data_IF_722959151588
#
_entry.id   IF_722959151588
#
_cell.length_a   1.000
_cell.length_b   1.000
_cell.length_c   1.000
_cell.angle_alpha   90.00
_cell.angle_beta   90.00
_cell.angle_gamma   90.00
#
_symmetry.space_group_name_H-M   'P 1'
#
loop_
_entity.id
_entity.type
_entity.pdbx_description
1 polymer ?
#
# COMPACT_ATOMS: atom_id res chain seq x y z
N UNK A 1 -70.85 -37.15 -10.98
CA UNK A 1 -70.27 -37.10 -11.88
C UNK A 1 -68.82 -36.84 -11.36
N UNK A 2 -67.55 -37.56 -11.25
CA UNK A 2 -66.08 -37.30 -10.75
C UNK A 2 -65.28 -36.32 -12.08
N UNK A 3 -64.43 -35.68 -11.89
CA UNK A 3 -63.28 -35.81 -11.92
C UNK A 3 -62.66 -34.81 -11.22
N UNK A 4 -61.17 -35.08 -10.99
CA UNK A 4 -60.74 -34.89 -9.94
C UNK A 4 -59.32 -33.94 -10.16
N UNK A 5 -58.72 -33.18 -8.92
CA UNK A 5 -57.99 -31.82 -8.43
C UNK A 5 -56.44 -32.69 -9.08
N UNK A 6 -55.72 -31.35 -9.62
CA UNK A 6 -54.69 -31.23 -9.02
C UNK A 6 -53.61 -29.32 -10.28
N UNK A 7 -53.00 -28.54 -8.99
CA UNK A 7 -52.13 -27.82 -9.14
C UNK A 7 -52.79 -26.45 -9.39
N UNK A 8 -53.10 -25.50 -8.50
CA UNK A 8 -52.68 -24.45 -8.88
C UNK A 8 -51.32 -24.24 -8.21
N UNK A 9 -50.28 -23.65 -8.72
CA UNK A 9 -48.98 -23.28 -8.21
C UNK A 9 -48.99 -22.25 -7.52
N UNK A 10 -48.78 -22.58 -6.07
CA UNK A 10 -48.37 -21.54 -5.15
C UNK A 10 -46.66 -21.00 -5.60
N UNK A 11 -46.79 -19.94 -6.15
CA UNK A 11 -45.65 -19.10 -6.82
C UNK A 11 -45.05 -18.28 -5.45
N UNK A 12 -44.30 -19.57 -4.72
CA UNK A 12 -43.04 -19.15 -3.67
C UNK A 12 -42.32 -17.90 -4.54
N UNK A 13 -42.44 -16.34 -4.36
CA UNK A 13 -41.65 -15.41 -4.23
C UNK A 13 -40.78 -15.28 -3.58
N UNK A 14 -39.40 -16.56 -3.75
CA UNK A 14 -38.20 -16.18 -2.96
C UNK A 14 -37.36 -14.50 -3.66
N UNK A 15 -37.82 -13.74 -2.59
CA UNK A 15 -36.78 -12.60 -2.79
C UNK A 15 -35.30 -13.32 -2.30
N UNK A 16 -34.96 -13.16 -3.49
CA UNK A 16 -33.36 -13.58 -2.97
C UNK A 16 -33.39 -11.96 -2.57
N UNK A 17 -32.88 -11.86 -1.14
CA UNK A 17 -31.87 -10.63 -0.96
C UNK A 17 -30.72 -10.30 -1.73
N UNK A 18 -30.87 -9.54 -2.43
CA UNK A 18 -29.75 -8.99 -3.26
C UNK A 18 -28.85 -8.66 -2.42
N UNK A 19 -28.03 -9.35 -1.52
CA UNK A 19 -27.35 -8.60 -0.34
C UNK A 19 -26.39 -7.30 -1.09
N UNK A 20 -26.55 -6.45 -0.80
CA UNK A 20 -25.64 -5.11 -0.95
C UNK A 20 -24.59 -5.74 -1.36
N UNK A 21 -23.70 -5.73 -2.39
CA UNK A 21 -21.88 -6.39 -2.94
C UNK A 21 -21.29 -6.09 -1.65
N UNK A 22 -20.53 -7.10 -1.42
CA UNK A 22 -19.77 -7.47 -0.41
C UNK A 22 -18.60 -5.70 -0.73
N UNK A 23 -19.01 -5.03 1.14
CA UNK A 23 -18.08 -3.62 0.69
C UNK A 23 -16.72 -4.32 1.51
N UNK A 24 -15.75 -3.34 2.03
CA UNK A 24 -14.94 -3.75 2.71
C UNK A 24 -14.70 -4.44 4.10
N UNK A 25 -14.49 -5.66 4.29
CA UNK A 25 -14.60 -6.11 5.70
C UNK A 25 -13.61 -6.17 6.51
N UNK A 26 -13.80 -6.05 7.84
CA UNK A 26 -12.88 -5.66 8.83
C UNK A 26 -12.25 -7.25 8.83
N UNK A 27 -10.69 -7.10 8.86
CA UNK A 27 -9.83 -8.19 8.99
C UNK A 27 -9.06 -8.73 7.83
N UNK A 28 -10.05 -8.38 6.48
CA UNK A 28 -9.06 -8.39 5.16
C UNK A 28 -7.94 -7.46 5.11
N UNK A 29 -6.99 -8.11 4.09
CA UNK A 29 -6.38 -7.10 3.65
C UNK A 29 -6.31 -7.45 2.13
N UNK A 30 -6.34 -6.04 1.84
CA UNK A 30 -6.31 -5.54 0.25
C UNK A 30 -4.89 -5.13 -0.65
N UNK A 31 -4.87 -5.43 -1.85
CA UNK A 31 -4.40 -4.84 -2.88
C UNK A 31 -4.73 -4.09 -3.31
N UNK A 32 -4.14 -2.59 -3.95
CA UNK A 32 -5.04 -1.90 -4.93
C UNK A 32 -3.70 -1.60 -5.89
N UNK A 33 -4.14 -2.05 -7.14
CA UNK A 33 -3.58 -2.01 -8.54
C UNK A 33 -3.07 -0.92 -9.21
N UNK A 34 -2.32 -0.42 -9.63
CA UNK A 34 -2.55 0.75 -10.97
C UNK A 34 -3.61 0.89 -11.45
N UNK A 35 -4.02 1.60 -11.50
CA UNK A 35 -5.35 1.65 -12.33
C UNK A 35 -5.14 2.36 -13.98
N UNK A 36 -6.00 1.29 -15.11
CA UNK A 36 -6.01 1.30 -15.99
C UNK A 36 -6.22 3.12 -16.71
N UNK A 37 -4.83 3.45 -17.80
CA UNK A 37 -5.27 4.59 -18.27
C UNK A 37 -6.38 4.76 -19.64
N UNK A 38 -7.70 5.11 -19.42
CA UNK A 38 -8.49 4.97 -20.80
C UNK A 38 -8.77 6.26 -20.99
N UNK A 39 -7.80 6.95 -21.12
CA UNK A 39 -7.83 8.70 -21.53
C UNK A 39 -6.98 8.30 -22.96
N UNK A 40 -7.19 9.30 -24.02
CA UNK A 40 -6.85 9.41 -25.02
C UNK A 40 -5.22 10.03 -24.81
N UNK A 41 -5.06 10.33 -23.82
CA UNK A 41 -3.37 11.00 -23.38
C UNK A 41 -2.27 9.81 -22.42
N UNK A 42 -1.67 9.08 -23.50
CA UNK A 42 -0.41 8.18 -23.03
C UNK A 42 0.50 9.00 -22.03
N UNK A 43 0.41 10.14 -22.10
CA UNK A 43 1.59 11.07 -20.95
C UNK A 43 0.65 10.85 -19.54
N UNK A 44 -0.54 10.50 -19.36
CA UNK A 44 -1.36 10.64 -18.11
C UNK A 44 -0.52 8.93 -17.33
N UNK A 45 -0.02 8.31 -17.86
CA UNK A 45 0.33 7.07 -17.20
C UNK A 45 0.75 6.91 -15.74
N UNK A 46 1.15 7.95 -15.33
CA UNK A 46 1.83 8.05 -13.77
C UNK A 46 0.42 7.91 -12.99
N UNK A 47 -0.81 8.68 -13.32
CA UNK A 47 -1.55 8.76 -12.98
C UNK A 47 -2.09 7.33 -12.37
N UNK A 48 -2.16 6.45 -13.07
CA UNK A 48 -2.21 4.76 -12.16
C UNK A 48 -1.97 4.70 -11.52
N UNK A 49 -0.95 4.77 -11.07
CA UNK A 49 0.55 4.52 -9.92
C UNK A 49 0.04 5.97 -8.40
N UNK A 50 -0.57 6.86 -8.94
CA UNK A 50 -0.86 8.41 -8.12
C UNK A 50 -2.25 7.83 -7.48
N UNK A 51 -2.98 7.04 -8.17
CA UNK A 51 -4.11 6.13 -7.45
C UNK A 51 -4.07 5.49 -7.01
N UNK A 52 -2.96 4.19 -7.07
CA UNK A 52 -3.02 3.60 -6.43
C UNK A 52 -2.53 3.74 -4.86
N UNK A 53 -1.38 4.54 -4.90
CA UNK A 53 -0.46 5.51 -3.80
C UNK A 53 -1.44 5.69 -2.90
N UNK A 54 -2.24 6.69 -3.36
CA UNK A 54 -3.66 7.61 -3.04
C UNK A 54 -4.35 6.78 -2.13
N UNK A 55 -4.58 5.97 -3.08
CA UNK A 55 -5.98 5.04 -2.39
C UNK A 55 -5.32 4.17 -1.21
N UNK A 56 -4.24 3.33 -1.31
CA UNK A 56 -3.81 2.66 -0.27
C UNK A 56 -3.39 3.37 1.14
N UNK A 57 -3.23 4.39 1.00
CA UNK A 57 -2.76 5.68 1.99
C UNK A 57 -4.59 5.93 2.68
N UNK A 58 -5.35 6.23 2.05
CA UNK A 58 -6.67 6.47 2.66
C UNK A 58 -7.40 5.56 2.94
N UNK A 59 -7.18 4.14 2.81
CA UNK A 59 -7.56 3.32 3.43
C UNK A 59 -6.63 2.50 4.33
N UNK A 60 -5.23 2.80 4.30
CA UNK A 60 -4.88 2.67 5.81
C UNK A 60 -5.13 3.46 6.86
N UNK A 61 -5.28 4.43 6.35
CA UNK A 61 -6.03 5.77 7.39
C UNK A 61 -7.39 5.81 7.94
N UNK A 62 -7.88 4.67 7.25
CA UNK A 62 -9.37 4.11 7.59
C UNK A 62 -9.49 2.69 8.74
N UNK A 63 -7.88 2.37 8.34
CA UNK A 63 -7.85 0.99 9.38
C UNK A 63 -8.07 0.02 8.40
N UNK A 64 -7.88 -0.03 7.50
CA UNK A 64 -8.06 -1.38 6.27
C UNK A 64 -6.14 -1.36 6.00
N UNK A 65 -6.17 -3.10 6.28
CA UNK A 65 -5.11 -3.38 5.98
C UNK A 65 -4.82 -3.78 4.51
N UNK A 66 -3.49 -2.79 4.50
CA UNK A 66 -3.50 -2.68 2.82
C UNK A 66 -1.93 -3.55 2.46
N UNK A 67 -1.73 -4.15 1.42
CA UNK A 67 0.05 -4.28 0.99
C UNK A 67 0.58 -3.25 0.44
N UNK A 68 1.66 -2.74 0.92
CA UNK A 68 2.73 -1.91 0.61
C UNK A 68 2.70 -1.63 -0.85
N UNK A 69 2.73 -0.55 -1.20
CA UNK A 69 3.49 -0.30 -2.90
C UNK A 69 4.47 -1.05 -3.14
N UNK A 70 6.05 -1.13 -2.29
CA UNK A 70 6.76 -1.26 -2.80
C UNK A 70 6.86 -2.98 -2.78
N UNK A 71 5.82 -3.69 -2.21
CA UNK A 71 5.55 -5.24 -1.86
C UNK A 71 4.87 -5.00 -3.19
N UNK A 72 3.89 -4.45 -3.50
CA UNK A 72 2.77 -4.94 -4.94
C UNK A 72 3.73 -4.44 -6.20
N UNK A 73 4.63 -3.83 -6.35
CA UNK A 73 5.97 -3.81 -7.18
C UNK A 73 6.44 -4.50 -7.10
N UNK A 74 7.12 -5.65 -6.26
CA UNK A 74 8.07 -6.59 -6.24
C UNK A 74 7.03 -7.81 -6.82
N UNK A 75 5.91 -7.50 -6.09
CA UNK A 75 4.75 -8.65 -6.58
C UNK A 75 4.36 -8.70 -8.37
N UNK A 76 4.27 -7.44 -8.75
CA UNK A 76 4.71 -7.38 -10.29
C UNK A 76 5.20 -7.97 -11.22
N UNK A 77 6.65 -7.54 -10.64
CA UNK A 77 7.85 -7.87 -11.56
C UNK A 77 8.05 -9.21 -11.27
N UNK A 78 7.57 -9.64 -10.00
CA UNK A 78 7.77 -11.77 -9.81
C UNK A 78 6.83 -12.51 -10.92
N UNK A 79 5.73 -11.57 -11.51
CA UNK A 79 4.71 -12.25 -12.04
C UNK A 79 4.66 -11.92 -13.77
N UNK A 80 6.24 -11.01 -14.21
CA UNK A 80 6.77 -10.35 -15.21
C UNK A 80 6.00 -9.61 -15.54
N UNK A 81 5.32 -8.56 -15.11
CA UNK A 81 4.21 -7.53 -15.46
C UNK A 81 5.10 -6.35 -15.42
N UNK A 82 5.09 -5.37 -16.14
CA UNK A 82 5.31 -3.93 -16.47
C UNK A 82 3.88 -3.17 -15.26
N UNK A 83 4.26 -2.20 -14.65
CA UNK A 83 3.56 -1.49 -13.56
C UNK A 83 2.70 -0.57 -14.64
N UNK A 84 3.00 -0.45 -15.77
CA UNK A 84 2.54 0.59 -16.85
C UNK A 84 1.79 -0.47 -17.96
N UNK A 85 1.52 -1.56 -17.83
CA UNK A 85 0.35 -2.03 -18.56
C UNK A 85 -0.80 -3.02 -18.46
N UNK A 86 -1.54 -2.80 -18.70
CA UNK A 86 -3.19 -3.09 -18.61
C UNK A 86 -3.11 -4.62 -17.60
N UNK A 87 -3.72 -4.80 -15.87
CA UNK A 87 -3.48 -5.78 -15.61
C UNK A 87 -4.61 -6.68 -15.71
N UNK A 88 -4.64 -8.04 -16.79
CA UNK A 88 -5.72 -8.64 -16.52
C UNK A 88 -6.75 -9.15 -15.14
N UNK A 89 -7.93 -9.27 -14.89
CA UNK A 89 -8.17 -10.14 -14.05
C UNK A 89 -7.32 -11.35 -13.69
N UNK A 90 -7.27 -11.93 -14.35
CA UNK A 90 -6.54 -13.34 -14.12
C UNK A 90 -5.17 -13.00 -13.18
N UNK A 91 -4.64 -12.24 -13.89
CA UNK A 91 -3.39 -11.82 -13.36
C UNK A 91 -3.23 -10.89 -12.23
N UNK A 92 -4.11 -10.11 -12.03
CA UNK A 92 -4.92 -9.41 -10.91
C UNK A 92 -5.46 -10.42 -9.56
N UNK A 93 -5.61 -11.38 -10.10
CA UNK A 93 -6.48 -12.42 -8.82
C UNK A 93 -4.62 -13.65 -8.08
N UNK A 94 -3.66 -13.72 -9.53
CA UNK A 94 -2.59 -14.23 -9.23
C UNK A 94 -1.82 -13.54 -8.33
N UNK A 95 -1.65 -12.32 -8.95
CA UNK A 95 -1.45 -11.51 -7.95
C UNK A 95 -1.43 -11.06 -6.72
N UNK A 96 -2.66 -10.95 -6.25
CA UNK A 96 -3.57 -10.93 -4.93
C UNK A 96 -3.02 -11.60 -4.22
N UNK A 97 -3.03 -13.53 -4.77
CA UNK A 97 -2.85 -14.74 -3.65
C UNK A 97 -1.29 -14.70 -3.64
N UNK A 98 -0.44 -14.16 -4.29
CA UNK A 98 0.76 -13.99 -3.73
C UNK A 98 1.72 -13.07 -2.98
N UNK A 99 0.62 -11.74 -2.91
CA UNK A 99 0.80 -10.65 -2.07
C UNK A 99 0.19 -10.90 -0.75
N UNK A 100 -0.80 -12.54 -0.19
CA UNK A 100 -1.49 -12.54 0.78
C UNK A 100 -2.68 -11.44 0.71
N UNK A 101 -3.47 -10.84 -0.36
CA UNK A 101 -4.58 -10.24 -0.06
C UNK A 101 -5.33 -10.83 -0.55
N UNK A 102 -6.36 -10.93 0.41
CA UNK A 102 -7.76 -11.37 0.27
C UNK A 102 -8.83 -10.59 -0.97
N UNK A 103 -8.77 -9.56 -1.26
CA UNK A 103 -9.26 -8.72 -1.74
C UNK A 103 -8.12 -8.05 -3.05
N UNK A 104 -8.67 -7.63 -4.54
CA UNK A 104 -7.69 -6.27 -5.01
C UNK A 104 -8.86 -5.71 -5.50
N UNK A 105 -8.26 -4.14 -5.52
CA UNK A 105 -8.97 -3.10 -5.89
C UNK A 105 -8.44 -3.14 -7.41
N UNK A 106 -9.21 -2.89 -8.53
CA UNK A 106 -8.74 -2.59 -9.42
C UNK A 106 -9.93 -1.73 -10.74
N UNK A 107 -9.08 -1.11 -11.68
CA UNK A 107 -10.21 0.15 -12.08
C UNK A 107 -9.36 0.95 -13.34
N UNK A 108 -9.61 2.02 -13.79
CA UNK A 108 -9.72 2.75 -14.95
C UNK A 108 -10.15 4.28 -14.44
N UNK A 109 -9.12 5.21 -14.96
CA UNK A 109 -9.54 6.64 -15.16
C UNK A 109 -9.57 7.06 -16.80
N UNK A 110 -10.19 8.12 -16.74
CA UNK A 110 -10.68 8.67 -17.92
C UNK A 110 -11.01 10.11 -17.75
N UNK A 111 -10.00 11.13 -18.62
CA UNK A 111 -10.26 12.19 -18.34
C UNK A 111 -11.30 13.11 -19.48
N UNK A 112 -11.86 13.73 -18.51
CA UNK A 112 -13.09 14.50 -19.15
C UNK A 112 -12.77 15.69 -19.94
N UNK A 113 -13.58 16.36 -20.01
CA UNK A 113 -13.60 17.56 -20.82
C UNK A 113 -13.31 18.86 -19.62
N UNK A 114 -12.76 20.07 -19.39
CA UNK A 114 -12.39 21.07 -18.86
C UNK A 114 -11.41 20.16 -17.65
N UNK A 115 -10.34 19.41 -17.52
CA UNK A 115 -9.68 18.58 -16.77
C UNK A 115 -10.37 17.98 -15.99
N UNK A 116 -11.44 17.22 -16.51
CA UNK A 116 -12.53 16.63 -15.36
C UNK A 116 -11.58 15.25 -15.46
N UNK A 117 -11.89 14.68 -14.08
CA UNK A 117 -11.34 13.20 -14.19
C UNK A 117 -12.90 12.36 -13.53
N UNK A 118 -12.61 11.06 -13.87
CA UNK A 118 -13.57 10.18 -13.60
C UNK A 118 -12.54 8.96 -13.11
N UNK A 119 -12.79 8.40 -12.18
CA UNK A 119 -11.77 7.19 -11.22
C UNK A 119 -13.49 6.32 -11.23
N UNK A 120 -12.79 5.09 -12.04
CA UNK A 120 -13.94 3.89 -11.72
C UNK A 120 -13.29 2.78 -11.20
N UNK A 121 -13.26 1.82 -9.79
CA UNK A 121 -13.16 1.07 -9.47
C UNK A 121 -13.76 -0.04 -8.72
N UNK A 122 -14.03 -1.13 -8.85
CA UNK A 122 -14.34 -2.50 -8.18
C UNK A 122 -13.26 -2.96 -7.30
N UNK A 123 -13.54 -3.99 -6.06
CA UNK A 123 -13.27 -4.72 -5.42
C UNK A 123 -13.16 -6.18 -5.88
N UNK A 124 -12.31 -7.59 -6.10
CA UNK A 124 -12.36 -8.38 -6.61
C UNK A 124 -11.85 -9.62 -5.13
N UNK A 125 -12.21 -10.60 -5.20
CA UNK A 125 -12.01 -11.66 -3.93
C UNK A 125 -10.66 -12.29 -5.01
N UNK A 126 -9.73 -12.29 -4.32
CA UNK A 126 -8.76 -13.88 -4.62
C UNK A 126 -8.93 -14.60 -4.49
N UNK A 127 -10.36 -15.23 -4.38
CA UNK A 127 -10.54 -16.83 -4.78
C UNK A 127 -11.05 -16.31 -5.95
N UNK A 128 -12.03 -15.41 -6.58
CA UNK A 128 -12.03 -15.46 -7.96
C UNK A 128 -13.81 -15.53 -8.04
N UNK A 129 -14.40 -15.89 -7.01
CA UNK A 129 -15.68 -16.33 -6.77
C UNK A 129 -16.97 -14.87 -6.73
N UNK A 130 -16.06 -13.70 -5.93
CA UNK A 130 -16.71 -12.29 -5.35
C UNK A 130 -16.66 -11.47 -6.46
N UNK A 131 -17.25 -10.50 -7.07
CA UNK A 131 -16.66 -9.07 -7.41
C UNK A 131 -17.93 -7.99 -5.92
N UNK A 132 -17.02 -7.64 -5.56
CA UNK A 132 -17.21 -6.44 -4.63
C UNK A 132 -17.82 -5.20 -5.16
N UNK A 133 -18.33 -4.14 -4.14
CA UNK A 133 -18.69 -2.90 -4.21
C UNK A 133 -17.65 -2.25 -5.56
N UNK A 134 -18.84 -1.74 -7.03
CA UNK A 134 -18.62 -1.07 -7.80
C UNK A 134 -18.17 0.36 -7.04
N UNK A 135 -17.15 1.43 -7.53
CA UNK A 135 -17.54 2.95 -6.80
C UNK A 135 -17.11 3.48 -8.26
N UNK A 136 -17.92 4.39 -8.62
CA UNK A 136 -17.32 5.92 -9.44
C UNK A 136 -17.27 6.74 -8.82
N UNK A 137 -15.94 7.97 -8.97
CA UNK A 137 -15.92 9.43 -7.98
C UNK A 137 -15.55 10.32 -9.58
N UNK A 138 -16.14 11.42 -9.69
CA UNK A 138 -15.76 12.44 -10.84
C UNK A 138 -16.18 13.61 -10.09
N UNK A 139 -14.42 14.67 -10.94
CA UNK A 139 -14.05 15.82 -10.35
C UNK A 139 -13.20 16.49 -11.22
N UNK A 140 -12.71 17.26 -10.55
CA UNK A 140 -11.16 17.82 -11.51
C UNK A 140 -10.19 17.11 -10.65
N UNK A 141 -8.97 16.91 -12.22
CA UNK A 141 -7.65 16.44 -11.83
C UNK A 141 -7.15 17.41 -11.04
N UNK A 142 -6.82 18.47 -10.66
CA UNK A 142 -6.47 19.55 -9.91
C UNK A 142 -6.49 19.13 -8.32
N UNK A 143 -7.48 18.50 -7.83
CA UNK A 143 -8.01 18.20 -6.71
C UNK A 143 -7.77 16.61 -6.72
N UNK A 144 -6.83 15.41 -7.19
CA UNK A 144 -6.69 14.32 -7.19
C UNK A 144 -6.99 13.77 -5.73
N UNK A 145 -6.40 14.37 -4.75
CA UNK A 145 -6.80 14.37 -3.98
C UNK A 145 -8.07 13.78 -2.70
N UNK A 146 -8.72 14.82 -3.16
CA UNK A 146 -10.21 14.86 -2.64
C UNK A 146 -11.05 13.55 -3.91
N UNK A 147 -10.62 13.14 -4.70
CA UNK A 147 -10.98 12.65 -5.39
C UNK A 147 -10.87 11.10 -4.81
N UNK A 148 -9.49 11.14 -4.37
CA UNK A 148 -9.21 9.78 -3.84
C UNK A 148 -9.84 9.48 -2.56
N UNK A 149 -10.20 10.38 -1.39
CA UNK A 149 -10.39 10.48 -0.56
C UNK A 149 -11.68 10.21 -0.63
N UNK A 150 -12.78 10.91 -1.64
CA UNK A 150 -14.21 10.62 -1.89
C UNK A 150 -14.21 9.11 -2.05
N UNK A 151 -13.36 8.23 -3.25
CA UNK A 151 -13.33 7.01 -3.65
C UNK A 151 -13.46 6.16 -2.35
N UNK A 152 -12.47 6.14 -1.20
CA UNK A 152 -12.60 5.64 -0.18
C UNK A 152 -13.72 5.86 1.12
N UNK A 153 -14.32 6.84 0.87
CA UNK A 153 -15.72 7.08 1.62
C UNK A 153 -16.00 6.32 1.47
N UNK A 154 -16.70 6.03 -0.44
CA UNK A 154 -17.85 5.46 -0.59
C UNK A 154 -17.28 3.94 -0.44
N UNK A 155 -16.31 3.18 -0.68
CA UNK A 155 -15.67 1.85 -0.59
C UNK A 155 -15.75 1.80 0.60
N UNK A 156 -15.23 2.77 1.83
CA UNK A 156 -15.64 2.15 3.36
C UNK A 156 -16.42 2.76 3.99
N UNK A 157 -17.57 2.17 4.64
CA UNK A 157 -18.90 2.75 5.44
C UNK A 157 -18.10 3.02 6.92
N UNK A 158 -18.56 4.49 7.06
CA UNK A 158 -18.48 5.11 8.19
C UNK A 158 -18.13 4.23 9.29
N UNK A 159 -19.55 3.06 9.30
CA UNK A 159 -19.21 2.13 10.88
C UNK A 159 -18.10 1.08 10.34
N UNK A 160 -18.00 0.79 9.87
CA UNK A 160 -16.30 0.02 9.53
C UNK A 160 -15.01 0.84 9.78
N UNK A 161 -15.07 1.87 10.18
CA UNK A 161 -14.05 2.77 9.85
C UNK A 161 -13.57 2.50 11.27
N UNK A 162 -12.05 2.44 11.76
CA UNK A 162 -11.77 2.42 12.89
C UNK A 162 -11.67 3.82 13.73
N UNK A 163 -11.69 3.85 14.77
CA UNK A 163 -11.32 5.84 15.42
C UNK A 163 -9.69 5.72 15.12
N UNK A 164 -9.60 7.13 14.48
CA UNK A 164 -8.43 7.51 14.32
C UNK A 164 -7.79 7.15 15.74
N UNK A 165 -6.29 6.57 15.47
CA UNK A 165 -5.26 6.58 16.54
C UNK A 165 -4.87 7.46 16.85
N UNK A 166 -4.44 7.86 18.26
CA UNK A 166 -4.35 9.26 19.16
C UNK A 166 -2.77 9.25 18.01
N UNK A 167 -2.45 10.55 17.65
CA UNK A 167 -1.42 10.92 17.12
C UNK A 167 -0.87 10.80 15.42
N UNK A 168 -2.32 10.52 14.93
CA UNK A 168 -1.58 10.37 13.51
C UNK A 168 -2.34 11.56 13.24
N UNK A 169 -1.86 12.32 12.28
CA UNK A 169 -2.76 14.00 11.90
C UNK A 169 -3.53 13.24 10.74
N UNK A 170 -4.98 13.83 10.51
CA UNK A 170 -6.22 13.77 9.63
C UNK A 170 -5.36 13.87 8.18
N UNK A 171 -5.54 12.96 7.35
CA UNK A 171 -5.29 13.10 5.76
C UNK A 171 -5.88 14.25 5.04
N UNK A 172 -6.79 15.02 5.91
CA UNK A 172 -7.51 16.18 5.17
C UNK A 172 -6.59 17.05 5.42
N UNK A 173 -5.90 17.64 6.51
CA UNK A 173 -4.87 18.59 6.98
C UNK A 173 -3.57 18.66 6.20
N UNK A 174 -3.58 17.72 5.45
CA UNK A 174 -2.23 17.32 4.87
C UNK A 174 -2.53 17.56 2.92
N UNK A 175 -3.89 18.22 2.85
CA UNK A 175 -4.38 17.78 1.00
C UNK A 175 -3.37 19.27 0.62
N UNK A 176 -2.18 19.35 0.33
CA UNK A 176 -1.04 20.52 0.30
C UNK A 176 -0.14 20.19 -0.60
N UNK A 177 0.03 18.79 -1.03
CA UNK A 177 0.99 18.77 -2.04
C UNK A 177 0.25 18.85 -3.44
N UNK A 178 1.73 19.96 -4.37
CA UNK A 178 1.05 20.28 -5.43
C UNK A 178 0.89 18.75 -6.45
N UNK A 179 0.45 18.86 -7.47
CA UNK A 179 -0.19 17.78 -8.76
C UNK A 179 1.26 17.60 -9.26
N UNK A 180 2.10 18.83 -9.74
CA UNK A 180 2.91 18.56 -9.95
C UNK A 180 4.26 17.60 -9.34
N UNK A 181 4.15 18.11 -7.90
CA UNK A 181 5.00 16.95 -6.80
C UNK A 181 4.29 15.70 -7.08
N UNK A 182 3.51 15.26 -6.77
CA UNK A 182 2.33 14.55 -6.85
C UNK A 182 2.75 13.32 -8.56
N UNK A 183 2.75 14.31 -9.57
CA UNK A 183 3.21 13.43 -11.13
C UNK A 183 4.55 12.95 -10.86
N UNK A 184 5.72 13.64 -10.37
CA UNK A 184 6.98 13.68 -10.44
C UNK A 184 7.62 12.19 -9.59
N UNK A 185 6.91 12.18 -7.99
CA UNK A 185 6.87 11.40 -7.22
C UNK A 185 6.20 9.88 -8.14
N UNK A 186 4.83 9.83 -8.60
CA UNK A 186 4.56 8.37 -9.25
C UNK A 186 5.49 8.45 -10.58
N UNK A 187 5.53 9.07 -10.88
CA UNK A 187 6.82 8.99 -11.95
C UNK A 187 8.12 8.38 -11.24
N UNK A 188 8.38 8.49 -10.55
CA UNK A 188 9.79 7.77 -10.14
C UNK A 188 9.57 7.01 -9.17
N UNK A 189 8.44 6.20 -8.95
CA UNK A 189 8.02 4.66 -8.28
C UNK A 189 8.21 3.88 -9.67
N UNK A 190 7.98 4.22 -10.82
CA UNK A 190 7.28 3.59 -12.20
C UNK A 190 9.00 3.20 -13.04
N UNK A 191 9.58 4.39 -12.44
CA UNK A 191 11.06 4.14 -13.40
C UNK A 191 12.20 3.03 -12.30
N UNK A 192 12.80 1.98 -12.96
CA UNK A 192 13.78 1.04 -12.03
C UNK A 192 15.28 1.59 -11.92
N UNK A 193 15.68 2.70 -13.25
CA UNK A 193 16.66 3.50 -13.15
C UNK A 193 17.14 4.21 -12.27
N UNK A 194 18.14 3.79 -11.10
CA UNK A 194 18.30 4.85 -10.02
C UNK A 194 18.16 5.96 -10.22
N UNK A 195 19.20 6.27 -11.36
CA UNK A 195 19.76 7.83 -11.51
C UNK A 195 18.11 8.74 -12.00
N UNK A 196 17.45 8.02 -13.03
CA UNK A 196 15.98 8.81 -13.25
C UNK A 196 15.19 8.79 -12.02
N UNK A 197 15.02 7.98 -10.99
CA UNK A 197 14.41 7.87 -10.26
C UNK A 197 14.96 8.97 -9.09
N UNK A 198 16.34 9.31 -9.05
CA UNK A 198 16.77 10.27 -8.74
C UNK A 198 16.24 11.65 -8.66
N UNK A 199 16.62 12.13 -10.28
CA UNK A 199 15.99 13.14 -10.84
C UNK A 199 15.04 13.75 -10.27
N UNK A 200 13.56 12.42 -10.60
CA UNK A 200 12.42 12.70 -10.66
C UNK A 200 12.08 12.88 -9.45
N UNK A 201 12.61 11.98 -8.12
CA UNK A 201 11.98 12.63 -6.88
C UNK A 201 13.01 14.14 -6.47
N UNK A 202 14.38 14.42 -7.47
CA UNK A 202 14.49 16.40 -6.70
C UNK A 202 13.65 16.88 -7.44
N UNK A 203 13.16 16.62 -8.71
CA UNK A 203 12.22 18.03 -9.27
C UNK A 203 10.79 17.89 -8.28
N UNK A 204 10.52 16.74 -7.60
CA UNK A 204 9.14 16.61 -6.88
C UNK A 204 9.17 17.22 -5.73
N UNK A 205 10.70 17.24 -4.72
CA UNK A 205 11.24 18.50 -4.03
C UNK A 205 11.59 19.39 -4.37
N UNK A 206 11.97 20.18 -5.59
CA UNK A 206 11.72 21.47 -5.76
C UNK A 206 10.48 22.11 -5.89
N UNK A 207 9.76 20.98 -6.46
CA UNK A 207 8.24 21.79 -6.38
C UNK A 207 7.08 21.63 -4.77
N UNK A 208 7.79 20.91 -4.01
CA UNK A 208 7.40 20.64 -2.78
C UNK A 208 8.42 20.19 -1.67
N UNK A 209 9.58 21.46 -0.94
CA UNK A 209 10.68 20.82 -0.62
C UNK A 209 9.62 19.83 0.73
N UNK A 210 8.89 19.67 1.62
CA UNK A 210 8.63 18.77 2.42
C UNK A 210 7.85 17.44 2.15
N UNK A 211 7.52 16.82 1.11
CA UNK A 211 6.70 16.32 0.79
C UNK A 211 7.64 14.86 0.98
N UNK A 212 7.00 14.34 2.40
CA UNK A 212 7.48 13.31 3.14
C UNK A 212 7.54 12.24 2.06
N UNK A 213 7.21 11.60 1.18
CA UNK A 213 6.95 10.55 0.74
C UNK A 213 8.18 10.59 -0.34
N UNK A 214 7.71 11.61 -0.94
CA UNK A 214 9.73 12.07 -1.98
C UNK A 214 10.73 11.97 -1.22
N UNK A 215 10.83 12.91 0.56
CA UNK A 215 11.81 12.54 0.88
C UNK A 215 12.11 11.21 1.38
N UNK A 216 11.32 10.39 2.06
CA UNK A 216 11.50 9.28 2.43
C UNK A 216 12.42 8.15 1.56
N UNK A 217 11.73 8.63 -0.19
CA UNK A 217 11.95 7.58 -1.09
C UNK A 217 13.18 8.41 -1.09
N UNK A 218 13.78 9.28 -1.55
CA UNK A 218 15.25 9.79 -1.71
C UNK A 218 16.50 9.06 -0.44
N UNK A 219 15.74 9.34 0.65
CA UNK A 219 16.78 8.26 1.71
C UNK A 219 16.98 7.08 1.55
N UNK A 220 15.94 6.23 1.50
CA UNK A 220 15.74 5.23 0.88
C UNK A 220 16.80 4.66 -0.17
N UNK A 221 16.79 5.29 -0.96
CA UNK A 221 17.49 5.47 -2.17
C UNK A 221 18.87 5.83 -1.83
N UNK A 222 19.53 6.98 -1.21
CA UNK A 222 20.67 6.77 -1.02
C UNK A 222 21.28 5.42 -0.08
N UNK A 223 20.53 4.84 0.63
CA UNK A 223 20.76 3.95 1.63
C UNK A 223 20.80 2.58 0.26
N UNK A 224 20.46 1.98 -0.50
CA UNK A 224 20.38 1.30 -1.29
C UNK A 224 21.71 1.95 -2.44
N UNK A 225 22.35 2.81 -2.73
CA UNK A 225 23.50 3.31 -3.29
C UNK A 225 24.62 3.14 -2.49
N UNK A 226 24.78 2.25 -1.43
CA UNK A 226 25.75 2.47 0.00
C UNK A 226 26.09 3.86 0.36
N UNK A 227 25.02 4.76 0.20
CA UNK A 227 25.65 6.17 1.14
C UNK A 227 24.51 6.27 2.49
N UNK A 228 24.33 5.21 3.20
CA UNK A 228 23.52 5.31 4.18
C UNK A 228 23.70 6.98 5.17
N UNK A 229 24.88 7.54 5.46
CA UNK A 229 25.55 8.96 5.69
C UNK A 229 24.53 9.82 4.87
N UNK A 230 24.78 9.92 4.11
CA UNK A 230 23.59 10.92 3.29
C UNK A 230 22.08 10.54 3.37
N UNK A 231 21.44 9.37 3.53
CA UNK A 231 20.17 9.73 3.89
C UNK A 231 19.78 10.49 4.61
N UNK A 232 20.58 10.69 5.58
CA UNK A 232 19.50 11.48 7.11
C UNK A 232 19.43 12.63 6.67
N UNK A 233 20.29 13.30 5.99
CA UNK A 233 20.04 15.00 5.15
C UNK A 233 18.56 14.76 4.50
N UNK A 234 17.43 14.08 4.07
CA UNK A 234 16.66 13.98 4.01
C UNK A 234 15.54 13.40 4.66
N UNK A 235 16.03 12.35 5.72
CA UNK A 235 15.31 12.65 6.71
C UNK A 235 15.17 13.60 7.75
N UNK A 236 16.20 14.44 7.95
CA UNK A 236 15.95 15.57 8.96
C UNK A 236 15.05 16.12 8.38
N UNK A 237 14.51 16.58 7.06
CA UNK A 237 13.51 17.29 6.87
C UNK A 237 12.24 17.36 6.63
N UNK A 238 12.05 15.60 6.82
CA UNK A 238 10.90 15.00 7.36
C UNK A 238 10.70 15.00 8.57
N UNK A 239 11.21 15.36 9.31
CA UNK A 239 11.23 16.00 10.59
C UNK A 239 9.98 17.43 11.03
N UNK A 240 10.68 17.92 9.77
CA UNK A 240 9.95 19.16 9.84
C UNK A 240 8.52 19.34 9.16
N UNK A 241 8.01 18.30 8.48
CA UNK A 241 6.80 18.05 7.94
C UNK A 241 5.79 17.20 9.34
N UNK A 242 4.54 18.00 8.71
CA UNK A 242 3.32 17.38 8.92
C UNK A 242 3.12 15.83 8.27
N UNK A 243 3.27 14.87 8.81
CA UNK A 243 3.50 13.54 8.29
C UNK A 243 1.78 12.34 8.52
N UNK A 244 1.15 11.90 7.59
CA UNK A 244 0.19 11.01 7.85
C UNK A 244 0.85 9.43 8.19
N UNK A 245 1.88 9.24 8.15
CA UNK A 245 2.20 7.85 8.32
C UNK A 245 3.82 8.16 9.00
N UNK A 246 3.68 8.89 10.21
CA UNK A 246 5.24 8.97 10.80
C UNK A 246 6.27 7.28 11.55
N UNK A 247 5.34 6.93 11.46
CA UNK A 247 5.68 5.35 11.78
C UNK A 247 6.71 5.11 9.81
N UNK A 248 6.36 5.70 8.69
CA UNK A 248 7.43 5.71 7.73
C UNK A 248 8.52 6.06 8.25
N UNK A 249 8.62 7.47 8.74
CA UNK A 249 9.63 8.00 8.80
C UNK A 249 10.79 7.16 9.69
N UNK A 250 9.56 7.12 10.75
CA UNK A 250 10.73 5.98 12.08
C UNK A 250 11.56 4.66 11.39
N UNK A 251 10.96 3.88 10.70
CA UNK A 251 11.20 3.05 9.76
C UNK A 251 12.52 3.01 8.79
N UNK A 252 11.73 4.22 8.00
CA UNK A 252 13.14 4.60 7.69
C UNK A 252 14.48 5.02 7.99
N UNK A 253 14.04 5.91 9.14
CA UNK A 253 15.59 6.14 9.77
C UNK A 253 16.05 5.05 10.70
N UNK A 254 15.37 4.25 10.75
CA UNK A 254 15.95 3.09 11.31
C UNK A 254 16.69 2.03 10.21
N UNK A 255 16.17 1.93 8.95
CA UNK A 255 16.73 1.53 8.07
C UNK A 255 17.94 2.20 7.54
N UNK A 256 18.25 3.26 7.63
CA UNK A 256 19.94 4.10 7.83
C UNK A 256 20.61 4.02 8.56
N UNK A 257 20.13 3.87 10.11
CA UNK A 257 21.13 3.49 11.06
C UNK A 257 21.76 2.40 11.02
N UNK A 258 20.59 0.99 10.43
CA UNK A 258 21.10 -0.52 10.43
C UNK A 258 21.99 -0.17 9.39
N UNK A 259 21.90 0.51 8.07
CA UNK A 259 22.76 0.33 7.13
C UNK A 259 23.86 1.03 7.27
N UNK A 260 23.74 2.11 8.24
CA UNK A 260 25.56 2.48 8.96
C UNK A 260 26.00 1.82 9.95
N UNK A 261 25.32 0.50 10.03
CA UNK A 261 26.01 -0.30 11.37
C UNK A 261 25.84 0.27 12.63
N UNK A 262 25.13 1.31 12.62
CA UNK A 262 24.81 1.35 13.83
C UNK A 262 23.29 0.95 14.66
N UNK A 263 23.58 -0.16 15.05
CA UNK A 263 22.30 -1.44 15.06
C UNK A 263 21.52 -0.49 16.50
N UNK A 264 21.96 0.02 17.46
CA UNK A 264 21.53 0.37 18.96
C UNK A 264 20.87 1.84 18.07
N UNK A 265 21.17 2.66 17.44
CA UNK A 265 19.57 3.72 17.12
C UNK A 265 18.80 3.05 16.04
N UNK A 266 19.39 2.06 15.64
CA UNK A 266 18.06 1.28 14.10
C UNK A 266 17.29 0.61 15.18
N UNK A 267 17.57 0.02 16.01
CA UNK A 267 16.54 -0.50 17.17
C UNK A 267 15.73 0.15 17.96
N UNK A 268 15.82 1.66 18.34
CA UNK A 268 15.51 2.33 18.78
C UNK A 268 14.57 2.95 18.05
N UNK A 269 14.73 3.16 16.40
CA UNK A 269 14.27 4.11 15.84
C UNK A 269 12.72 2.68 15.30
N UNK A 270 12.75 1.62 14.55
CA UNK A 270 12.04 0.26 14.56
C UNK A 270 11.00 0.73 16.15
N UNK A 271 11.61 0.37 17.21
CA UNK A 271 10.43 0.40 18.42
C UNK A 271 9.24 1.36 18.45
N UNK A 272 9.82 2.55 17.40
CA UNK A 272 9.04 4.05 17.82
C UNK A 272 8.49 3.75 16.75
N UNK A 273 8.19 3.02 15.85
CA UNK A 273 7.61 2.91 14.42
C UNK A 273 6.56 1.89 15.07
N UNK A 274 7.07 0.99 15.45
CA UNK A 274 5.90 0.13 16.26
C UNK A 274 5.25 0.60 17.11
N UNK A 275 5.61 1.38 18.18
CA UNK A 275 5.02 2.28 18.72
C UNK A 275 3.88 3.09 18.23
N UNK A 276 3.92 3.86 17.25
CA UNK A 276 2.76 4.35 16.26
C UNK A 276 1.77 3.39 15.78
N UNK A 277 2.68 2.48 15.35
CA UNK A 277 1.76 1.74 14.07
C UNK A 277 2.56 0.13 14.17
N UNK A 278 1.91 -0.64 14.64
CA UNK A 278 2.38 -2.17 14.44
C UNK A 278 2.46 -2.22 13.06
N UNK A 279 3.46 -2.77 12.53
CA UNK A 279 3.74 -3.68 11.30
C UNK A 279 4.21 -4.52 10.97
N UNK A 280 4.02 -5.72 10.05
CA UNK A 280 5.41 -6.60 9.56
C UNK A 280 6.57 -6.39 9.16
N UNK A 281 6.51 -5.31 8.54
CA UNK A 281 8.18 -4.59 8.43
C UNK A 281 8.56 -3.80 9.22
N UNK A 282 8.01 -3.39 9.95
CA UNK A 282 8.60 -2.83 11.65
C UNK A 282 9.30 -4.30 12.21
N UNK A 283 8.54 -5.43 12.20
CA UNK A 283 8.63 -6.28 12.95
C UNK A 283 10.15 -7.13 12.36
N UNK A 284 10.08 -7.28 11.46
CA UNK A 284 11.17 -8.50 10.27
C UNK A 284 12.39 -7.31 10.43
N UNK A 285 12.08 -5.76 10.13
CA UNK A 285 13.61 -5.23 10.17
C UNK A 285 14.16 -4.99 11.51
N UNK A 286 13.18 -4.62 12.83
CA UNK A 286 13.98 -5.21 13.91
C UNK A 286 14.67 -6.50 14.13
N UNK A 287 13.69 -7.34 14.16
CA UNK A 287 14.16 -8.89 14.11
C UNK A 287 15.91 -9.02 13.45
N UNK A 288 15.73 -8.56 12.12
CA UNK A 288 16.71 -8.45 11.36
C UNK A 288 18.24 -7.90 12.22
N UNK A 289 17.63 -7.23 12.40
CA UNK A 289 19.05 -6.12 13.24
C UNK A 289 19.37 -6.83 14.43
N UNK A 290 18.62 -7.22 15.45
CA UNK A 290 18.66 -8.28 16.30
C UNK A 290 19.28 -9.24 16.00
N UNK A 291 19.14 -10.12 15.13
CA UNK A 291 19.77 -11.20 14.51
C UNK A 291 20.88 -10.99 14.43
N UNK A 292 21.47 -9.92 13.72
CA UNK A 292 22.78 -9.29 13.32
C UNK A 292 23.42 -9.41 14.96
N UNK A 293 22.87 -8.68 15.27
CA UNK A 293 23.65 -8.36 16.76
C UNK A 293 23.85 -9.74 17.66
N UNK A 294 23.46 -10.96 17.54
CA UNK A 294 23.47 -12.36 18.36
C UNK A 294 22.47 -12.40 18.97
N UNK A 295 21.32 -11.45 18.93
CA UNK A 295 19.81 -11.44 19.73
C UNK A 295 19.61 -12.19 19.28
N UNK A 296 19.26 -13.83 19.21
CA UNK A 296 18.27 -14.05 18.51
C UNK A 296 17.22 -14.88 18.98
N UNK A 297 17.07 -15.03 20.36
CA UNK A 297 15.62 -15.10 21.14
C UNK A 297 14.81 -14.13 20.59
N UNK A 298 14.96 -12.47 20.85
CA UNK A 298 14.53 -11.50 20.95
C UNK A 298 14.24 -11.30 19.12
N UNK A 299 15.15 -11.66 18.23
CA UNK A 299 14.77 -11.89 16.87
C UNK A 299 14.05 -12.57 16.17
N UNK A 300 13.98 -13.96 16.88
CA UNK A 300 12.45 -14.51 16.70
C UNK A 300 11.22 -14.56 17.06
N UNK A 301 11.10 -14.01 18.12
CA UNK A 301 9.93 -12.94 19.06
C UNK A 301 9.46 -12.34 17.73
N UNK A 302 10.11 -11.31 17.67
CA UNK A 302 9.88 -10.18 16.27
C UNK A 302 9.52 -10.77 14.79
N UNK A 303 10.36 -11.53 14.49
CA UNK A 303 10.20 -11.77 13.15
C UNK A 303 8.51 -12.87 13.14
N UNK A 304 8.59 -14.09 14.26
CA UNK A 304 7.23 -14.33 14.46
C UNK A 304 5.79 -13.66 15.00
N UNK A 305 5.95 -12.66 15.63
CA UNK A 305 5.39 -11.42 15.43
C UNK A 305 4.82 -10.68 14.00
N UNK A 306 5.79 -10.65 13.37
CA UNK A 306 5.53 -9.76 12.34
C UNK A 306 4.89 -10.78 11.17
N UNK A 307 5.27 -12.41 11.33
CA UNK A 307 4.22 -13.48 10.73
C UNK A 307 3.12 -13.51 10.85
N UNK A 308 2.78 -13.35 11.78
CA UNK A 308 1.69 -13.40 12.67
C UNK A 308 0.31 -12.37 12.31
N UNK A 309 1.16 -11.28 11.32
CA UNK A 309 0.24 -10.08 10.68
C UNK A 309 0.50 -10.52 9.55
N UNK A 310 1.75 -10.57 8.71
CA UNK A 310 1.60 -11.46 7.21
C UNK A 310 2.27 -12.55 6.95
N UNK A 311 1.42 -13.77 7.26
CA UNK A 311 2.20 -15.04 7.05
C UNK A 311 2.61 -15.76 5.99
N UNK A 312 2.43 -14.54 5.08
CA UNK A 312 3.14 -14.60 3.37
C UNK A 312 4.16 -14.29 3.17
N UNK A 313 4.51 -13.14 3.67
CA UNK A 313 5.66 -11.96 3.88
C UNK A 313 7.18 -13.07 3.42
N UNK A 314 7.59 -12.88 2.17
CA UNK A 314 8.79 -13.48 1.74
C UNK A 314 9.91 -13.13 3.07
N UNK A 315 10.31 -11.35 3.52
CA UNK A 315 11.48 -11.44 3.72
C UNK A 315 10.98 -12.26 5.25
N UNK A 316 9.85 -11.84 5.61
CA UNK A 316 9.53 -12.57 6.94
C UNK A 316 9.73 -14.13 7.14
N UNK A 317 9.44 -14.92 6.16
CA UNK A 317 9.26 -16.66 6.12
C UNK A 317 11.04 -16.97 5.81
N UNK A 318 11.76 -15.88 5.15
CA UNK A 318 13.40 -16.18 4.74
C UNK A 318 13.72 -16.38 6.37
N UNK A 319 13.68 -14.45 7.09
CA UNK A 319 14.61 -14.60 8.13
C UNK A 319 13.86 -15.57 9.24
N UNK A 320 12.70 -15.85 9.20
CA UNK A 320 12.31 -17.26 10.09
C UNK A 320 12.48 -18.20 9.63
N UNK A 321 13.46 -18.77 8.62
CA UNK A 321 13.86 -20.10 8.08
C UNK A 321 15.32 -19.73 9.25
N UNK A 322 16.32 -19.09 8.33
CA UNK A 322 17.30 -18.15 8.74
C UNK A 322 17.54 -18.57 9.91
N UNK A 323 16.63 -18.02 11.28
CA UNK A 323 16.96 -18.55 12.70
C UNK A 323 16.23 -20.12 12.91
N UNK A 324 15.89 -20.35 12.29
CA UNK A 324 15.66 -22.00 12.49
C UNK A 324 16.59 -22.89 11.81
N UNK A 325 17.51 -22.96 10.76
CA UNK A 325 18.62 -24.03 11.18
C UNK A 325 19.62 -23.68 12.76
N UNK A 326 19.95 -25.17 12.38
CA UNK A 326 21.10 -25.23 13.86
C UNK A 326 22.27 -24.22 13.61
N UNK A 327 22.98 -24.12 14.34
CA UNK A 327 24.18 -22.87 14.57
C UNK A 327 25.07 -23.57 14.53
N UNK A 328 25.56 -24.00 12.74
CA UNK A 328 26.45 -24.76 12.80
C UNK A 328 27.96 -24.43 13.55
N UNK A 329 28.04 -25.22 14.74
CA UNK A 329 29.17 -25.21 15.78
C UNK A 329 30.41 -25.62 15.13
N UNK A 330 30.63 -24.75 14.10
CA UNK A 330 32.41 -24.98 13.38
C UNK A 330 33.24 -25.77 14.48
N UNK A 331 33.67 -26.48 14.91
CA UNK A 331 34.94 -27.33 15.59
C UNK A 331 35.86 -27.01 15.51
#
# INVERSE_FOLDING_TARGET
>A
MIKNPRLVMAALLLFLAAGSPAGVMAGDRYAVLPFTNETREDSLYWMGEAIAIGLTDHLLAAGVTCVSAERRRDGLLEIGLDSREPVSLASAILLARRLGADWILVGHYTLLANHGLSIRGHIVSAQGLEEGKQIEVQGVLADLHHLQQKFVHNLVPRSQRQPQREGITPMQEMSTVPLSSVELYSRAMLVEDQEQRRDLLTRALESDPVYSAALIQRALLEIAEGRPESSFLWLDRVALAKVAFPERYWLARGDAFAANGDRGSAIDNYKKALALRTTATAHFRLGAVLAQGGQIHDARLHISAGLTLDPRDPEGLELHEALAAPVETGS
#
